data_IF_641002833532
#
_entry.id   IF_641002833532
#
_cell.length_a   1.000
_cell.length_b   1.000
_cell.length_c   1.000
_cell.angle_alpha   90.00
_cell.angle_beta   90.00
_cell.angle_gamma   90.00
#
_symmetry.space_group_name_H-M   'P 1'
#
loop_
_entity.id
_entity.type
_entity.pdbx_description
1 polymer ?
#
# COMPACT_ATOMS: atom_id res chain seq x y z
N UNK A 1 20.61 5.17 -0.66
CA UNK A 1 19.97 6.02 -1.05
C UNK A 1 18.02 4.67 -0.86
N UNK A 2 18.19 6.00 -0.49
CA UNK A 2 16.31 5.58 -0.11
C UNK A 2 15.74 5.44 -1.55
N UNK A 3 15.04 4.29 -1.50
CA UNK A 3 14.27 4.25 -2.77
C UNK A 3 12.78 4.70 -2.58
N UNK A 4 12.43 5.06 -2.80
CA UNK A 4 11.04 6.00 -3.26
C UNK A 4 9.50 5.06 -3.46
N UNK A 5 9.16 5.14 -3.14
CA UNK A 5 8.15 4.01 -3.27
C UNK A 5 6.62 5.02 -3.62
N UNK A 6 7.18 5.15 -5.06
CA UNK A 6 5.77 6.39 -5.60
C UNK A 6 4.60 5.20 -5.99
N UNK A 7 3.45 5.62 -5.24
CA UNK A 7 2.15 4.68 -5.40
C UNK A 7 1.45 4.98 -7.18
N UNK A 8 1.06 4.06 -7.17
CA UNK A 8 0.66 4.00 -8.47
C UNK A 8 1.27 4.23 -10.03
N UNK A 9 2.91 4.55 -9.53
CA UNK A 9 3.85 5.07 -10.69
C UNK A 9 4.29 3.75 -11.70
N UNK A 10 4.30 2.43 -10.91
CA UNK A 10 4.48 1.81 -11.65
C UNK A 10 4.02 0.04 -11.69
N UNK A 11 4.40 -0.85 -12.22
CA UNK A 11 3.40 -2.21 -11.76
C UNK A 11 4.59 -3.05 -11.33
N UNK A 12 5.78 -2.39 -11.15
CA UNK A 12 6.48 -3.74 -10.29
C UNK A 12 7.01 -3.09 -8.96
N UNK A 13 7.09 -1.92 -8.47
CA UNK A 13 7.35 -1.98 -7.46
C UNK A 13 7.13 -2.68 -6.11
N UNK A 14 7.87 -2.94 -5.13
CA UNK A 14 7.81 -3.54 -4.32
C UNK A 14 8.55 -3.29 -3.03
N UNK A 15 7.76 -2.62 -1.59
CA UNK A 15 8.28 -2.09 -0.25
C UNK A 15 7.67 -3.22 0.44
N UNK A 16 8.55 -3.24 1.49
CA UNK A 16 8.25 -4.06 2.68
C UNK A 16 8.22 -3.23 3.82
N UNK A 17 7.29 -3.25 4.87
CA UNK A 17 7.37 -2.35 5.95
C UNK A 17 7.14 -3.63 6.80
N UNK A 18 8.38 -4.11 7.70
CA UNK A 18 7.89 -5.07 8.69
C UNK A 18 7.91 -6.86 8.24
N UNK A 19 7.05 -6.94 8.00
CA UNK A 19 6.23 -8.26 7.32
C UNK A 19 5.63 -8.33 6.06
N UNK A 20 4.84 -7.03 6.29
CA UNK A 20 3.78 -6.17 5.29
C UNK A 20 4.24 -5.74 3.98
N UNK A 21 4.23 -6.92 2.91
CA UNK A 21 4.57 -6.41 1.45
C UNK A 21 3.82 -5.60 0.98
N UNK A 22 3.86 -4.45 0.23
CA UNK A 22 3.50 -3.64 -0.17
C UNK A 22 3.88 -3.66 -1.85
N UNK A 23 2.48 -3.52 -2.95
CA UNK A 23 2.94 -3.74 -4.15
C UNK A 23 2.20 -2.53 -4.91
N UNK A 24 3.21 -2.24 -6.03
CA UNK A 24 2.26 -1.28 -6.55
C UNK A 24 2.18 -1.48 -7.92
N UNK A 25 0.48 -1.28 -8.28
CA UNK A 25 0.61 -0.86 -9.76
C UNK A 25 -0.38 0.40 -10.12
N UNK A 26 -0.28 0.54 -11.65
CA UNK A 26 -1.15 1.40 -11.67
C UNK A 26 -2.64 2.13 -11.09
N UNK A 27 -2.70 1.03 -10.71
CA UNK A 27 -4.65 1.69 -10.83
C UNK A 27 -4.36 0.97 -9.16
N UNK A 28 -4.04 0.48 -8.25
CA UNK A 28 -4.38 0.01 -6.87
C UNK A 28 -2.78 -0.18 -6.48
N UNK A 29 -2.66 0.16 -5.05
CA UNK A 29 -1.71 -0.76 -4.35
C UNK A 29 -2.02 -1.65 -3.50
N UNK A 30 -1.35 -2.91 -2.85
CA UNK A 30 -1.79 -3.78 -2.42
C UNK A 30 -1.18 -4.17 -0.78
N UNK A 31 -1.64 -4.15 0.21
CA UNK A 31 -0.72 -4.19 0.96
C UNK A 31 -1.16 -5.89 1.43
N UNK A 32 -0.51 -6.82 1.38
CA UNK A 32 -0.75 -7.93 2.27
C UNK A 32 0.49 -8.47 3.36
N UNK A 33 -0.34 -9.28 3.55
CA UNK A 33 0.63 -9.82 5.07
C UNK A 33 0.08 -9.10 6.32
N UNK A 34 0.51 -9.23 7.54
CA UNK A 34 0.37 -8.19 8.93
C UNK A 34 1.35 -8.31 9.43
N UNK A 35 1.64 -6.70 10.26
CA UNK A 35 2.35 -6.40 11.41
C UNK A 35 1.93 -6.05 12.45
N UNK A 36 2.91 -6.48 13.37
CA UNK A 36 2.56 -5.79 14.76
C UNK A 36 2.99 -5.01 15.55
N UNK A 37 2.51 -3.55 15.77
CA UNK A 37 3.25 -2.55 16.56
C UNK A 37 3.15 -2.52 17.87
N UNK A 38 4.25 -2.75 18.06
CA UNK A 38 4.16 -2.62 20.05
C UNK A 38 4.50 -1.43 20.14
N UNK A 39 3.81 -1.83 21.89
CA UNK A 39 4.09 -0.44 22.32
C UNK A 39 5.65 0.05 22.95
N UNK A 40 5.92 0.37 21.80
CA UNK A 40 7.75 1.08 22.27
C UNK A 40 8.32 1.40 21.16
N UNK A 41 9.57 1.90 21.41
CA UNK A 41 10.25 2.84 20.17
C UNK A 41 10.03 1.75 18.95
N UNK A 42 10.33 0.53 18.82
CA UNK A 42 10.32 0.05 17.78
C UNK A 42 8.74 0.23 16.85
N UNK A 43 8.10 0.22 17.73
CA UNK A 43 6.62 0.13 16.90
C UNK A 43 6.33 1.37 16.56
N UNK A 44 7.03 2.47 17.38
CA UNK A 44 6.58 3.67 16.71
C UNK A 44 6.95 4.10 15.64
N UNK A 45 8.57 3.37 15.23
CA UNK A 45 9.30 3.36 13.89
C UNK A 45 8.31 3.27 12.89
N UNK A 46 7.90 1.63 13.17
CA UNK A 46 7.20 0.98 11.93
C UNK A 46 5.85 1.68 12.06
N UNK A 47 4.95 2.20 12.83
CA UNK A 47 3.89 3.25 12.65
C UNK A 47 4.11 4.37 11.94
N UNK A 48 5.54 4.84 11.65
CA UNK A 48 5.86 5.96 11.42
C UNK A 48 6.49 6.03 9.14
N UNK A 49 6.31 4.72 9.74
CA UNK A 49 6.71 4.21 8.20
C UNK A 49 5.27 3.85 7.52
N UNK A 50 4.43 3.03 8.17
CA UNK A 50 3.65 2.74 7.39
C UNK A 50 2.41 4.36 7.26
N UNK A 51 2.54 5.04 8.25
CA UNK A 51 2.01 6.53 8.07
C UNK A 51 2.92 7.21 6.55
N UNK A 52 4.20 6.90 6.66
CA UNK A 52 4.78 7.83 5.64
C UNK A 52 3.77 7.47 4.41
N UNK A 53 4.13 6.08 4.49
CA UNK A 53 3.38 5.04 3.13
C UNK A 53 1.74 6.05 2.49
N UNK A 54 0.80 5.84 4.12
CA UNK A 54 -0.27 6.51 3.65
C UNK A 54 -0.59 7.21 3.06
N UNK A 55 0.32 8.49 4.13
CA UNK A 55 0.75 9.90 3.62
C UNK A 55 0.48 10.14 2.05
N UNK A 56 1.50 9.19 1.36
CA UNK A 56 1.70 8.77 -0.20
C UNK A 56 0.79 8.63 -0.47
N UNK A 57 0.11 7.73 -0.47
CA UNK A 57 -0.84 7.03 -1.13
C UNK A 57 -1.79 8.11 -1.25
N UNK A 58 -2.62 8.81 -0.26
CA UNK A 58 -3.60 9.75 0.21
C UNK A 58 -3.28 10.91 -0.87
N UNK A 59 -1.91 11.40 -0.80
CA UNK A 59 -1.39 12.63 -1.35
C UNK A 59 -1.62 12.06 -3.13
N UNK A 60 -1.34 11.26 -3.30
CA UNK A 60 -1.39 11.12 -4.86
C UNK A 60 -2.61 10.72 -5.72
N UNK A 61 -3.63 10.06 -4.77
CA UNK A 61 -4.81 10.10 -4.82
C UNK A 61 -5.61 11.38 -5.18
N UNK A 62 -5.24 12.49 -3.95
CA UNK A 62 -5.76 13.36 -4.01
C UNK A 62 -5.48 14.43 -5.49
N UNK A 63 -4.43 13.82 -5.72
CA UNK A 63 -3.87 14.55 -6.59
C UNK A 63 -4.28 14.15 -8.26
N UNK A 64 -5.07 12.59 -8.52
CA UNK A 64 -5.60 12.26 -9.21
C UNK A 64 -6.76 12.85 -9.99
N UNK A 65 -7.11 13.31 -10.78
CA UNK A 65 -8.20 14.76 -11.49
C UNK A 65 -8.14 14.11 -12.27
N UNK A 66 -9.72 13.99 -12.88
CA UNK A 66 -10.49 13.43 -11.96
C UNK A 66 -10.48 11.99 -11.41
N UNK A 67 -10.32 11.28 -10.55
CA UNK A 67 -10.45 10.63 -9.70
C UNK A 67 -12.08 9.57 -9.92
N UNK A 68 -11.62 8.26 -10.11
CA UNK A 68 -12.87 7.82 -10.75
C UNK A 68 -13.54 7.20 -9.33
N UNK A 69 -14.47 7.25 -9.10
CA UNK A 69 -15.68 6.84 -8.35
C UNK A 69 -15.35 5.00 -8.09
N UNK A 70 -14.80 4.72 -8.65
CA UNK A 70 -14.32 2.89 -8.79
C UNK A 70 -13.24 2.16 -9.74
N UNK A 71 -12.18 1.75 -9.43
CA UNK A 71 -11.67 0.82 -10.36
C UNK A 71 -12.07 -0.73 -10.05
N UNK A 72 -11.75 -1.19 -11.65
CA UNK A 72 -12.36 -2.26 -11.74
C UNK A 72 -11.55 -3.35 -11.34
N UNK A 73 -11.30 -4.13 -10.20
CA UNK A 73 -10.18 -5.02 -10.35
C UNK A 73 -10.35 -6.22 -10.73
N UNK A 74 -9.33 -6.63 -11.60
CA UNK A 74 -9.54 -7.84 -12.21
C UNK A 74 -9.23 -9.15 -10.93
N UNK A 75 -9.81 -9.66 -10.62
CA UNK A 75 -9.80 -10.80 -9.99
C UNK A 75 -9.08 -12.22 -10.99
N UNK A 76 -8.24 -12.43 -11.17
CA UNK A 76 -7.83 -13.34 -11.86
C UNK A 76 -7.70 -15.08 -11.44
N UNK A 77 -8.08 -15.28 -9.93
CA UNK A 77 -7.91 -16.36 -9.39
C UNK A 77 -9.46 -16.32 -8.33
N UNK A 78 -9.50 -17.06 -8.16
CA UNK A 78 -10.38 -17.41 -7.54
C UNK A 78 -9.74 -17.33 -5.66
N UNK A 79 -10.03 -16.36 -5.40
CA UNK A 79 -9.72 -16.69 -4.00
C UNK A 79 -10.55 -15.95 -3.70
N UNK A 80 -10.53 -17.22 -2.25
CA UNK A 80 -11.68 -17.29 -1.84
C UNK A 80 -11.77 -15.68 -0.70
N UNK A 81 -12.75 -15.04 -0.56
CA UNK A 81 -12.65 -13.76 -0.06
C UNK A 81 -13.68 -14.21 1.13
N UNK A 82 -13.31 -14.03 2.67
CA UNK A 82 -13.52 -14.30 3.61
C UNK A 82 -14.57 -13.54 3.70
N UNK A 83 -14.81 -12.25 3.91
CA UNK A 83 -15.89 -11.76 3.73
C UNK A 83 -16.98 -11.67 2.75
N UNK A 84 -17.19 -12.36 2.19
CA UNK A 84 -18.21 -12.39 1.58
C UNK A 84 -18.75 -13.35 1.66
#
# INVERSE_FOLDING_TARGET
MTQEFEPYANEADVLHIGDLEVENRHDRVTLTGDVVITKDKAGLALAKELQSLIGRVVKALEAEKPLPEAVELKVTETVKNPFV
#
